data_IF_990057607986
#
_entry.id   IF_990057607986
#
_cell.length_a   1.000
_cell.length_b   1.000
_cell.length_c   1.000
_cell.angle_alpha   90.00
_cell.angle_beta   90.00
_cell.angle_gamma   90.00
#
_symmetry.space_group_name_H-M   'P 1'
#
loop_
_entity.id
_entity.type
_entity.pdbx_description
1 polymer ?
#
# COMPACT_ATOMS: atom_id res chain seq x y z
N UNK A 1 -7.01 17.00 -26.22
CA UNK A 1 -6.70 18.10 -25.30
C UNK A 1 -7.76 18.67 -24.18
N UNK A 2 -8.45 17.84 -23.17
CA UNK A 2 -9.63 18.05 -22.54
C UNK A 2 -9.17 19.63 -21.29
N UNK A 3 -9.91 21.04 -21.62
CA UNK A 3 -9.87 21.46 -20.42
C UNK A 3 -9.51 21.36 -18.72
N UNK A 4 -8.84 21.10 -18.37
CA UNK A 4 -8.82 20.78 -16.97
C UNK A 4 -8.53 22.35 -15.78
N UNK A 5 -10.15 22.29 -15.33
CA UNK A 5 -10.62 23.63 -14.52
C UNK A 5 -9.01 23.65 -13.70
N UNK A 6 -8.98 24.76 -13.99
CA UNK A 6 -7.73 25.78 -12.78
C UNK A 6 -8.36 25.75 -11.80
N UNK A 7 -8.23 24.82 -10.79
CA UNK A 7 -8.53 24.47 -9.28
C UNK A 7 -7.54 24.18 -8.50
N UNK A 8 -6.77 24.67 -8.10
CA UNK A 8 -5.36 24.82 -6.85
C UNK A 8 -5.61 23.67 -5.85
N UNK A 9 -7.18 23.84 -5.54
CA UNK A 9 -7.83 23.44 -4.43
C UNK A 9 -8.70 22.06 -4.38
N UNK A 10 -8.60 21.37 -3.40
CA UNK A 10 -9.63 20.25 -3.44
C UNK A 10 -9.48 20.50 -1.89
N UNK A 11 -10.51 19.21 -1.22
CA UNK A 11 -10.49 18.45 0.09
C UNK A 11 -10.57 17.04 -0.31
N UNK A 12 -9.45 16.53 1.21
CA UNK A 12 -9.11 15.30 1.14
C UNK A 12 -9.85 14.64 1.75
N UNK A 13 -10.20 13.31 1.15
CA UNK A 13 -11.48 12.54 1.65
C UNK A 13 -11.02 11.68 2.64
N UNK A 14 -9.80 11.93 3.22
CA UNK A 14 -8.69 11.06 4.52
C UNK A 14 -9.58 11.95 5.89
N UNK A 15 -9.22 13.27 5.84
CA UNK A 15 -9.60 14.30 6.80
C UNK A 15 -10.08 15.44 6.69
N UNK A 16 -10.90 15.66 5.51
CA UNK A 16 -11.50 16.69 4.75
C UNK A 16 -10.81 17.65 5.33
N UNK A 17 -9.06 17.93 5.38
CA UNK A 17 -8.43 19.46 5.21
C UNK A 17 -8.69 19.60 3.76
N UNK A 18 -8.14 21.23 3.69
CA UNK A 18 -7.40 21.97 2.46
C UNK A 18 -6.62 20.74 1.90
N UNK A 19 -6.74 20.78 0.09
CA UNK A 19 -5.55 20.28 -0.91
C UNK A 19 -5.09 21.23 -1.31
N UNK A 20 -3.91 21.76 -1.56
CA UNK A 20 -3.33 22.62 -2.12
C UNK A 20 -1.91 21.95 -3.23
N UNK A 21 -1.90 22.28 -4.54
CA UNK A 21 -0.76 22.22 -5.50
C UNK A 21 0.48 22.62 -5.00
N UNK A 22 1.72 22.15 -4.94
CA UNK A 22 2.89 22.60 -4.34
C UNK A 22 3.80 22.41 -5.38
N UNK A 23 3.51 21.73 -6.59
CA UNK A 23 4.19 21.44 -8.04
C UNK A 23 3.47 21.41 -8.80
N UNK A 24 4.28 20.99 -10.50
CA UNK A 24 3.41 20.43 -11.35
C UNK A 24 3.76 18.78 -11.39
N UNK A 25 3.96 18.60 -10.53
CA UNK A 25 3.83 16.79 -10.48
C UNK A 25 2.54 16.12 -10.19
N UNK A 26 2.27 14.99 -9.95
CA UNK A 26 0.82 14.46 -9.76
C UNK A 26 1.07 14.29 -8.18
N UNK A 27 2.19 13.99 -7.16
CA UNK A 27 2.45 14.22 -5.91
C UNK A 27 2.47 15.49 -5.42
N UNK A 28 2.41 16.38 -6.10
CA UNK A 28 2.57 18.12 -5.44
C UNK A 28 0.96 18.17 -5.10
N UNK A 29 0.03 17.49 -5.28
CA UNK A 29 -1.37 17.69 -4.98
C UNK A 29 -0.74 17.45 -3.01
N UNK A 30 -1.30 18.67 -2.01
CA UNK A 30 -1.26 18.00 -0.73
C UNK A 30 -1.77 18.31 -0.13
N UNK A 31 -2.57 17.60 1.18
CA UNK A 31 -3.48 17.81 1.91
C UNK A 31 -2.53 18.40 3.20
N UNK A 32 -2.89 20.06 3.55
CA UNK A 32 -2.16 21.16 4.35
C UNK A 32 -2.65 20.45 6.24
N UNK A 33 -3.48 19.70 6.16
CA UNK A 33 -3.66 18.75 7.56
C UNK A 33 -3.23 17.59 7.71
N UNK A 34 -3.25 16.64 6.97
CA UNK A 34 -2.96 15.00 7.46
C UNK A 34 -1.63 14.91 6.44
N UNK A 35 -1.19 15.69 5.36
CA UNK A 35 -0.26 15.87 4.52
C UNK A 35 0.08 14.90 3.37
N UNK A 36 -1.13 14.45 3.27
CA UNK A 36 -1.87 13.33 2.20
C UNK A 36 -1.44 13.54 0.78
N UNK A 37 -0.68 12.88 0.07
CA UNK A 37 -0.81 12.91 -1.33
C UNK A 37 -2.04 11.99 -2.48
N UNK A 38 -1.99 11.90 -3.45
CA UNK A 38 -2.89 11.59 -4.38
C UNK A 38 -3.11 9.85 -4.40
N UNK A 39 -1.91 9.24 -3.76
CA UNK A 39 -1.77 7.56 -3.28
C UNK A 39 -2.70 7.28 -2.53
N UNK A 40 -2.24 8.13 -1.17
CA UNK A 40 -3.13 7.87 0.41
C UNK A 40 -4.77 8.10 0.01
N UNK A 41 -4.99 9.13 -0.69
CA UNK A 41 -6.44 9.63 -1.16
C UNK A 41 -6.96 8.59 -1.88
N UNK A 42 -5.81 7.83 -2.90
CA UNK A 42 -6.72 7.05 -3.92
C UNK A 42 -7.42 5.68 -3.25
N UNK A 43 -5.77 5.29 -2.28
CA UNK A 43 -6.63 3.98 -1.41
C UNK A 43 -7.69 4.38 -0.07
N UNK A 44 -7.91 5.64 -0.13
CA UNK A 44 -8.91 5.83 1.36
C UNK A 44 -10.48 5.80 0.28
N UNK A 45 -10.16 6.25 -0.85
CA UNK A 45 -11.68 6.16 -1.87
C UNK A 45 -12.07 5.25 -1.91
N UNK A 46 -10.98 4.52 -2.58
CA UNK A 46 -11.35 2.79 -2.56
C UNK A 46 -11.62 1.83 -1.61
N UNK A 47 -11.33 2.10 -0.38
CA UNK A 47 -11.59 1.36 0.95
C UNK A 47 -12.94 1.67 1.02
N UNK A 48 -14.08 3.20 1.15
CA UNK A 48 -14.45 3.81 1.18
C UNK A 48 -15.68 2.88 0.31
N UNK A 49 -15.47 2.92 -1.02
CA UNK A 49 -16.57 2.09 -2.09
C UNK A 49 -16.82 0.80 -1.39
N UNK A 50 -15.65 0.02 -1.42
CA UNK A 50 -15.69 -1.58 -0.56
C UNK A 50 -16.55 -1.65 0.18
N UNK A 51 -16.10 -0.87 1.33
CA UNK A 51 -16.90 -0.78 2.84
C UNK A 51 -18.57 -0.41 2.60
N UNK A 52 -18.41 0.32 2.14
CA UNK A 52 -19.68 1.71 1.94
C UNK A 52 -21.23 0.76 2.29
N UNK A 53 -21.56 -0.35 1.75
CA UNK A 53 -22.93 -1.19 2.46
C UNK A 53 -22.51 -1.45 3.56
N UNK A 54 -21.30 -2.30 4.46
CA UNK A 54 -20.98 -2.73 5.56
C UNK A 54 -21.56 -1.96 6.80
N UNK A 55 -22.54 -2.51 7.14
CA UNK A 55 -22.92 -2.35 9.16
C UNK A 55 -21.95 -2.27 9.83
N UNK A 56 -21.67 -1.41 10.89
CA UNK A 56 -20.61 -1.37 11.92
C UNK A 56 -19.35 -1.57 11.33
N UNK A 57 -18.98 -0.58 10.37
CA UNK A 57 -18.00 -0.64 9.47
C UNK A 57 -16.51 -0.33 10.40
N UNK A 58 -16.73 0.37 11.33
CA UNK A 58 -16.25 0.93 12.49
C UNK A 58 -15.31 -0.55 13.67
N UNK A 59 -15.86 -1.66 13.23
CA UNK A 59 -15.72 -2.75 13.62
C UNK A 59 -14.76 -3.98 13.08
N UNK A 60 -14.44 -3.41 11.50
CA UNK A 60 -13.64 -4.17 10.60
C UNK A 60 -12.16 -4.38 11.14
N UNK A 61 -11.84 -5.79 11.12
CA UNK A 61 -10.58 -5.74 11.57
C UNK A 61 -9.89 -5.27 10.74
N UNK A 62 -8.63 -4.27 10.85
CA UNK A 62 -7.59 -4.18 9.77
C UNK A 62 -6.61 -4.17 10.04
N UNK A 63 -5.38 -4.58 8.98
CA UNK A 63 -4.19 -4.80 9.24
C UNK A 63 -3.29 -3.70 8.29
N UNK A 64 -2.09 -2.75 8.82
CA UNK A 64 -1.80 -1.49 8.06
C UNK A 64 -0.36 -1.97 8.25
N UNK A 65 0.11 -2.09 6.84
CA UNK A 65 1.67 -2.46 7.56
C UNK A 65 2.71 -0.96 7.15
N UNK A 66 2.18 -0.01 8.71
CA UNK A 66 2.72 1.34 8.07
C UNK A 66 2.09 1.60 9.11
N UNK A 67 2.79 2.48 10.48
CA UNK A 67 2.71 2.82 11.78
C UNK A 67 2.21 4.44 11.71
N UNK A 68 2.63 5.27 10.21
CA UNK A 68 2.15 6.67 10.27
C UNK A 68 1.70 6.79 8.87
N UNK A 69 1.67 8.29 8.64
CA UNK A 69 1.43 9.12 7.84
C UNK A 69 -0.30 9.24 7.17
N UNK A 70 -0.61 9.32 6.37
CA UNK A 70 -1.75 9.86 6.14
C UNK A 70 -3.08 8.71 6.08
N UNK A 71 -2.54 7.72 5.29
CA UNK A 71 -3.45 6.56 5.45
C UNK A 71 -3.94 5.80 6.23
N UNK A 72 -2.60 5.52 7.30
CA UNK A 72 -2.81 5.15 8.85
C UNK A 72 -3.21 6.21 9.93
N UNK A 73 -3.43 7.28 10.11
CA UNK A 73 -4.26 8.39 10.53
C UNK A 73 -5.70 8.89 9.65
N UNK A 74 -5.83 7.96 8.76
CA UNK A 74 -7.43 7.87 8.62
C UNK A 74 -8.23 6.59 8.80
N UNK A 75 -7.29 5.69 9.08
CA UNK A 75 -7.21 3.95 8.89
C UNK A 75 -7.80 3.87 10.97
N UNK A 76 -7.05 4.94 11.33
CA UNK A 76 -6.85 4.85 13.08
C UNK A 76 -8.36 5.37 13.46
N UNK A 77 -8.73 6.68 12.93
CA UNK A 77 -10.11 7.48 13.09
C UNK A 77 -10.52 6.29 12.62
N UNK A 78 -10.96 5.72 11.91
CA UNK A 78 -12.45 5.10 10.47
C UNK A 78 -12.60 3.45 11.46
N UNK A 79 -11.55 2.83 12.15
CA UNK A 79 -11.57 1.45 12.63
C UNK A 79 -11.44 1.93 13.65
N UNK A 80 -11.78 0.96 14.94
CA UNK A 80 -11.65 0.46 16.42
C UNK A 80 -10.58 -0.57 16.29
N UNK A 81 -10.40 -1.66 15.45
CA UNK A 81 -9.73 -2.98 15.57
C UNK A 81 -8.34 -2.60 14.32
N UNK A 82 -7.78 -1.81 14.48
CA UNK A 82 -6.68 -1.37 13.98
C UNK A 82 -5.79 -2.04 14.27
N UNK A 83 -4.80 -2.65 13.64
CA UNK A 83 -3.36 -3.46 14.15
C UNK A 83 -2.48 -3.13 12.90
N UNK A 84 -1.28 -2.49 13.28
CA UNK A 84 -0.30 -1.93 12.42
C UNK A 84 1.13 -2.37 12.98
N UNK A 85 2.35 -2.84 11.98
CA UNK A 85 3.53 -2.57 12.66
C UNK A 85 4.47 -2.03 11.16
N UNK A 86 5.43 -2.18 11.56
CA UNK A 86 6.90 -1.50 10.31
C UNK A 86 7.89 -2.71 10.34
N UNK A 87 8.55 -2.67 9.33
CA UNK A 87 9.74 -3.41 9.30
C UNK A 87 11.22 -3.36 9.14
N UNK A 88 11.95 -3.23 10.52
CA UNK A 88 13.23 -3.21 11.21
C UNK A 88 14.15 -4.02 10.54
N UNK A 89 15.04 -4.40 10.30
CA UNK A 89 16.26 -5.27 9.40
C UNK A 89 17.11 -5.38 11.19
N UNK A 90 16.76 -4.77 12.21
CA UNK A 90 17.37 -5.61 13.21
C UNK A 90 16.15 -5.78 14.34
N UNK A 91 15.26 -6.15 14.17
CA UNK A 91 14.46 -6.41 14.97
C UNK A 91 13.66 -7.39 14.32
N UNK A 92 13.42 -9.01 15.26
CA UNK A 92 12.66 -10.39 14.88
C UNK A 92 10.99 -10.05 14.78
N UNK A 93 10.62 -10.37 13.70
CA UNK A 93 9.27 -10.44 13.53
C UNK A 93 8.26 -10.82 15.02
N UNK A 94 6.98 -9.93 15.08
CA UNK A 94 6.62 -10.27 16.74
C UNK A 94 6.73 -9.62 17.73
N UNK A 95 8.38 -8.79 17.80
CA UNK A 95 8.80 -8.05 18.23
C UNK A 95 8.45 -6.58 18.53
N UNK A 96 8.94 -5.68 19.50
CA UNK A 96 8.78 -3.88 19.28
C UNK A 96 9.96 -3.32 19.28
N UNK A 97 9.75 -2.38 18.54
CA UNK A 97 10.86 -1.29 18.58
C UNK A 97 9.98 0.25 18.82
N UNK A 98 10.24 1.07 19.86
CA UNK A 98 9.81 2.25 19.93
C UNK A 98 8.15 1.81 20.48
N UNK A 99 7.48 0.97 20.85
CA UNK A 99 5.88 0.57 21.01
C UNK A 99 5.62 0.72 19.51
N UNK A 100 6.25 0.39 18.25
CA UNK A 100 5.76 -0.43 17.52
C UNK A 100 6.00 -1.84 17.02
N UNK A 101 5.66 -2.74 16.56
CA UNK A 101 5.42 -4.28 16.59
C UNK A 101 6.52 -4.21 14.87
N UNK A 102 7.62 -4.89 14.97
CA UNK A 102 8.01 -5.42 13.48
C UNK A 102 7.27 -6.80 13.43
N UNK A 103 7.33 -6.11 11.77
CA UNK A 103 7.05 -7.56 11.10
C UNK A 103 7.41 -7.38 9.41
N UNK A 104 7.71 -8.86 9.22
CA UNK A 104 7.92 -9.27 7.85
C UNK A 104 7.19 -9.79 6.75
N UNK A 105 6.65 -8.86 5.96
CA UNK A 105 5.76 -9.63 5.64
C UNK A 105 5.41 -10.97 5.13
N UNK A 106 6.24 -11.32 4.62
CA UNK A 106 6.98 -12.60 4.06
C UNK A 106 6.70 -13.57 5.10
N UNK A 107 6.66 -13.28 6.55
CA UNK A 107 6.73 -14.27 7.56
C UNK A 107 6.11 -13.77 8.76
N UNK A 108 4.59 -13.22 8.60
CA UNK A 108 3.72 -12.36 9.32
C UNK A 108 3.49 -13.29 10.55
N UNK A 109 3.54 -12.87 11.81
CA UNK A 109 3.58 -13.50 13.04
C UNK A 109 1.83 -13.54 13.64
N UNK A 110 1.10 -13.16 13.12
CA UNK A 110 -0.16 -13.32 12.91
C UNK A 110 -0.97 -13.84 12.51
N UNK A 111 -2.28 -14.69 13.32
CA UNK A 111 -3.17 -15.97 12.76
C UNK A 111 -3.62 -15.99 11.49
N UNK A 112 -3.85 -17.44 10.90
CA UNK A 112 -4.91 -17.29 9.87
C UNK A 112 -6.34 -16.88 9.84
N UNK A 113 -6.31 -15.70 8.93
CA UNK A 113 -7.92 -15.59 8.74
C UNK A 113 -8.38 -14.32 10.17
N UNK A 114 -7.19 -13.64 10.60
CA UNK A 114 -6.95 -12.90 11.29
C UNK A 114 -7.85 -11.13 10.77
N UNK A 115 -7.47 -10.83 9.86
CA UNK A 115 -8.31 -9.28 9.46
C UNK A 115 -9.45 -9.50 8.18
N UNK A 116 -9.97 -8.57 8.24
CA UNK A 116 -10.81 -8.55 6.90
C UNK A 116 -10.37 -6.99 6.00
N UNK A 117 -9.27 -6.69 6.48
CA UNK A 117 -8.89 -5.75 5.35
C UNK A 117 -7.15 -5.78 5.68
N UNK A 118 -6.68 -5.73 4.65
CA UNK A 118 -5.34 -5.81 4.87
C UNK A 118 -4.61 -4.25 3.66
N UNK A 119 -3.93 -3.44 4.33
CA UNK A 119 -3.40 -2.15 3.41
C UNK A 119 -2.02 -2.21 3.44
N UNK A 120 -1.41 -1.61 2.67
CA UNK A 120 0.01 -0.93 2.73
C UNK A 120 -0.01 -0.19 1.52
N UNK A 121 0.71 0.78 0.95
CA UNK A 121 1.51 1.83 0.10
C UNK A 121 2.48 1.66 -0.44
N UNK A 122 2.77 1.39 -1.23
CA UNK A 122 4.58 1.63 -1.76
C UNK A 122 5.59 0.57 -1.19
N UNK A 123 5.19 -0.93 -0.95
CA UNK A 123 5.85 -1.41 0.13
C UNK A 123 6.27 -2.60 -1.11
N UNK A 124 5.70 -3.60 -1.52
CA UNK A 124 5.77 -5.10 -2.14
C UNK A 124 6.99 -4.70 -3.48
N UNK A 125 6.76 -3.37 -3.50
CA UNK A 125 8.30 -3.18 -4.68
C UNK A 125 9.91 -3.18 -3.69
N UNK A 126 9.78 -3.90 -2.43
CA UNK A 126 10.83 -3.82 -1.87
C UNK A 126 10.71 -5.00 -0.88
N UNK A 127 9.56 -6.15 -1.24
CA UNK A 127 9.88 -7.16 -0.60
C UNK A 127 10.63 -7.96 -1.53
N UNK A 128 11.58 -8.80 -1.25
CA UNK A 128 12.49 -9.77 -1.91
C UNK A 128 11.72 -10.96 -2.51
N UNK A 129 11.06 -11.76 -1.79
CA UNK A 129 10.18 -12.60 -2.05
C UNK A 129 8.42 -12.18 -2.14
N UNK A 130 8.10 -11.53 -3.17
CA UNK A 130 6.50 -11.13 -3.39
C UNK A 130 5.50 -12.22 -2.98
N UNK A 131 6.20 -12.62 -3.52
CA UNK A 131 4.66 -13.92 -4.24
C UNK A 131 4.59 -14.79 -2.74
N UNK A 132 6.05 -15.19 -1.74
CA UNK A 132 5.60 -15.29 -0.13
C UNK A 132 4.86 -14.12 0.75
N UNK A 133 5.35 -12.64 0.03
CA UNK A 133 4.76 -11.82 1.22
C UNK A 133 2.90 -11.89 0.80
N UNK A 134 2.76 -12.13 -0.43
CA UNK A 134 1.35 -12.28 -1.12
C UNK A 134 0.78 -13.66 -0.44
N UNK A 135 1.44 -14.54 -0.07
CA UNK A 135 0.75 -15.69 0.44
C UNK A 135 0.62 -15.46 1.72
N UNK A 136 1.23 -14.71 2.54
CA UNK A 136 1.26 -14.30 4.17
C UNK A 136 -0.37 -13.80 4.38
N UNK A 137 -0.04 -12.23 3.12
CA UNK A 137 -1.30 -11.81 3.30
C UNK A 137 -2.71 -12.40 3.35
N UNK A 138 -2.81 -13.76 2.13
CA UNK A 138 -3.98 -14.17 1.98
C UNK A 138 -3.76 -15.11 3.11
N UNK A 139 -3.20 -15.63 3.56
CA UNK A 139 -3.08 -16.77 4.92
C UNK A 139 -3.95 -15.50 6.22
N UNK A 140 -3.63 -14.71 6.91
CA UNK A 140 -3.93 -13.58 7.39
C UNK A 140 -5.41 -13.46 7.18
N UNK A 141 -5.42 -12.82 5.87
CA UNK A 141 -6.87 -12.72 5.58
C UNK A 141 -8.17 -13.34 5.94
N UNK A 142 -9.53 -13.18 6.54
CA UNK A 142 -10.23 -14.09 6.45
C UNK A 142 -10.86 -14.03 5.03
N UNK A 143 -12.22 -15.03 4.96
CA UNK A 143 -12.55 -15.41 3.82
C UNK A 143 -13.44 -14.36 3.60
N UNK A 144 -13.46 -13.57 1.92
CA UNK A 144 -14.08 -12.34 1.35
C UNK A 144 -13.07 -11.09 1.63
N UNK A 145 -11.75 -11.41 2.73
CA UNK A 145 -11.18 -9.83 2.77
C UNK A 145 -10.49 -9.43 2.29
N UNK A 146 -10.10 -8.22 2.18
CA UNK A 146 -9.24 -7.47 1.09
C UNK A 146 -7.98 -7.41 1.72
N UNK A 147 -7.17 -7.41 0.17
CA UNK A 147 -5.68 -6.45 0.06
C UNK A 147 -5.86 -5.64 -0.81
N UNK A 148 -5.61 -3.96 -0.31
CA UNK A 148 -6.03 -2.88 -0.83
C UNK A 148 -5.06 -2.08 -0.59
N UNK A 149 -4.08 -2.48 -1.73
CA UNK A 149 -2.58 -1.53 -1.93
C UNK A 149 -2.34 -0.44 -3.12
N UNK A 150 -1.05 0.08 -2.88
CA UNK A 150 0.04 0.40 -4.00
C UNK A 150 1.20 0.20 -4.45
N UNK A 151 1.98 -0.38 -5.64
CA UNK A 151 2.78 -0.20 -5.87
C UNK A 151 3.47 1.41 -6.87
N UNK A 152 4.66 0.99 -7.54
CA UNK A 152 4.88 1.93 -8.88
C UNK A 152 4.21 0.59 -9.98
N UNK A 153 3.30 0.94 -10.34
CA UNK A 153 2.82 0.32 -10.99
C UNK A 153 3.00 0.97 -12.22
N UNK A 154 3.73 0.55 -14.19
CA UNK A 154 4.06 0.55 -14.95
C UNK A 154 2.65 0.04 -15.63
N UNK A 155 2.54 0.83 -17.06
CA UNK A 155 1.29 0.55 -17.81
C UNK A 155 2.40 -0.61 -18.91
N UNK A 156 2.90 -1.84 -18.58
CA UNK A 156 3.60 -2.37 -18.97
C UNK A 156 2.93 -3.72 -18.84
N UNK A 157 3.17 -4.85 -19.99
CA UNK A 157 2.53 -6.58 -19.74
C UNK A 157 2.82 -7.02 -18.48
N UNK A 158 4.42 -7.05 -18.25
CA UNK A 158 5.34 -7.64 -17.38
C UNK A 158 6.15 -7.15 -16.19
N UNK A 159 5.87 -7.69 -15.28
CA UNK A 159 7.10 -6.89 -14.42
C UNK A 159 8.84 -7.14 -14.37
N UNK A 160 9.13 -6.35 -14.15
CA UNK A 160 10.66 -5.98 -14.15
C UNK A 160 11.43 -6.65 -12.93
N UNK A 161 11.87 -7.48 -12.91
CA UNK A 161 12.80 -7.94 -11.47
C UNK A 161 14.29 -7.20 -11.54
N UNK A 162 14.74 -6.27 -10.67
CA UNK A 162 15.95 -5.88 -10.65
C UNK A 162 16.98 -6.26 -9.83
N UNK A 163 16.11 -7.39 -8.72
CA UNK A 163 17.31 -7.70 -7.91
C UNK A 163 16.29 -9.06 -7.46
N UNK A 164 17.52 -10.02 -6.79
CA UNK A 164 16.79 -11.19 -5.92
C UNK A 164 18.11 -11.92 -4.78
N UNK A 165 17.60 -12.51 -4.69
CA UNK A 165 18.80 -13.32 -3.52
C UNK A 165 18.81 -14.73 -4.35
N UNK A 166 20.36 -15.21 -4.23
CA UNK A 166 20.61 -16.44 -4.57
C UNK A 166 20.51 -17.63 -3.96
N UNK A 167 20.58 -19.16 -4.66
CA UNK A 167 20.54 -19.84 -3.65
C UNK A 167 21.41 -20.39 -2.51
N UNK A 168 22.67 -19.19 -2.32
CA UNK A 168 23.57 -19.06 -1.79
C UNK A 168 23.21 -17.77 -0.34
N UNK A 169 22.10 -16.45 -0.67
CA UNK A 169 21.87 -16.29 0.00
C UNK A 169 22.25 -14.26 -0.30
N UNK A 170 22.92 -14.77 -1.70
CA UNK A 170 23.34 -13.24 -1.64
C UNK A 170 22.76 -12.45 -2.84
N UNK A 171 23.06 -11.31 -2.34
CA UNK A 171 21.96 -10.36 -3.24
C UNK A 171 22.37 -9.85 -4.55
N UNK A 172 21.48 -10.58 -5.90
CA UNK A 172 22.48 -10.39 -7.33
C UNK A 172 21.33 -9.38 -7.67
N UNK A 173 22.12 -7.95 -8.20
CA UNK A 173 21.30 -7.05 -9.26
C UNK A 173 21.60 -7.80 -10.95
N UNK A 174 20.20 -7.49 -11.41
CA UNK A 174 20.35 -8.03 -12.43
C UNK A 174 20.02 -6.59 -13.51
N UNK A 175 19.52 -5.40 -12.48
CA UNK A 175 19.57 -3.98 -13.24
C UNK A 175 20.70 -3.08 -12.43
N UNK A 176 20.78 -1.93 -12.59
CA UNK A 176 21.22 -1.02 -12.35
C UNK A 176 20.71 -0.73 -10.39
N UNK A 177 21.24 -0.73 -9.46
CA UNK A 177 20.43 -0.75 -8.17
C UNK A 177 19.33 1.02 -8.22
N UNK A 178 17.83 0.42 -7.53
CA UNK A 178 16.96 2.09 -7.68
C UNK A 178 16.69 1.11 -6.32
N UNK A 179 16.84 2.23 -5.51
CA UNK A 179 16.55 3.01 -4.10
C UNK A 179 15.48 3.62 -3.74
N UNK A 180 14.68 3.62 -3.16
CA UNK A 180 13.43 4.36 -2.71
C UNK A 180 14.17 4.91 -1.02
N UNK A 181 13.29 5.58 -0.76
CA UNK A 181 13.23 6.31 0.86
C UNK A 181 12.42 5.72 1.35
N UNK A 182 12.39 5.91 2.81
CA UNK A 182 11.69 5.63 4.07
C UNK A 182 11.77 6.48 5.06
N UNK A 183 10.74 6.42 6.36
CA UNK A 183 11.21 7.01 7.45
C UNK A 183 12.28 6.68 8.16
N UNK A 184 12.49 5.24 8.04
CA UNK A 184 13.29 4.56 9.33
C UNK A 184 14.74 4.58 8.85
N UNK A 185 15.20 4.55 7.83
CA UNK A 185 16.52 4.77 7.49
C UNK A 185 16.82 5.80 6.22
N UNK A 186 15.94 6.89 6.02
CA UNK A 186 16.18 7.99 5.35
C UNK A 186 15.87 7.51 3.50
N UNK A 187 16.55 8.65 2.86
CA UNK A 187 16.34 8.56 1.57
C UNK A 187 17.55 7.71 1.17
N UNK A 188 16.98 7.09 -0.11
CA UNK A 188 18.15 5.84 -0.78
C UNK A 188 18.79 4.49 -0.11
N UNK A 189 17.70 4.47 0.53
CA UNK A 189 18.28 3.03 1.37
C UNK A 189 17.85 2.20 1.34
N UNK A 190 16.22 1.83 0.62
CA UNK A 190 15.69 0.47 0.51
C UNK A 190 15.27 0.42 -0.87
N UNK A 191 15.81 -1.17 -0.98
CA UNK A 191 16.24 -1.35 -2.63
C UNK A 191 14.76 -1.98 -3.33
N UNK A 192 14.45 -1.36 -4.22
CA UNK A 192 13.80 -1.76 -4.99
C UNK A 192 13.88 -2.83 -5.47
N UNK A 193 13.21 -4.17 -5.86
CA UNK A 193 13.70 -5.75 -6.38
C UNK A 193 12.77 -5.62 -7.51
N UNK A 194 11.80 -5.04 -7.34
CA UNK A 194 11.16 -4.73 -8.91
C UNK A 194 10.33 -4.02 -8.92
N UNK A 195 10.03 -3.49 -10.53
CA UNK A 195 8.99 -2.63 -11.34
C UNK A 195 8.00 -3.19 -11.74
N UNK A 196 6.66 -3.14 -11.04
CA UNK A 196 5.57 -3.73 -11.41
C UNK A 196 5.12 -3.22 -12.74
N UNK A 197 4.45 -4.71 -13.85
CA UNK A 197 3.72 -4.41 -14.56
C UNK A 197 2.13 -5.05 -14.42
N UNK A 198 1.77 -5.08 -15.51
CA UNK A 198 0.34 -5.06 -15.33
C UNK A 198 -0.28 -7.21 -14.87
N UNK A 199 0.98 -7.93 -15.21
CA UNK A 199 1.26 -9.61 -14.56
C UNK A 199 0.90 -9.37 -13.19
N UNK A 200 0.82 -7.93 -12.62
CA UNK A 200 0.80 -8.23 -10.87
C UNK A 200 -0.42 -9.01 -10.49
N UNK A 201 -1.35 -8.60 -11.46
CA UNK A 201 -2.54 -9.52 -11.75
C UNK A 201 -2.46 -10.83 -11.36
N UNK A 202 -1.93 -11.66 -11.92
CA UNK A 202 -1.05 -13.03 -12.16
C UNK A 202 -0.67 -13.90 -11.12
N UNK A 203 0.22 -12.42 -10.29
CA UNK A 203 1.19 -13.07 -9.08
C UNK A 203 0.23 -13.46 -8.56
N UNK A 204 -0.94 -12.33 -7.76
CA UNK A 204 -1.69 -12.45 -6.96
C UNK A 204 -2.56 -13.55 -6.75
N UNK A 205 -3.13 -13.96 -8.40
CA UNK A 205 -3.90 -15.29 -8.39
C UNK A 205 -2.81 -16.33 -7.65
N UNK A 206 -1.97 -16.22 -8.12
CA UNK A 206 -1.03 -17.32 -7.79
C UNK A 206 -0.47 -17.44 -6.34
N UNK A 207 -0.70 -16.48 -5.79
CA UNK A 207 -0.68 -16.43 -4.12
C UNK A 207 -1.69 -17.11 -3.76
N UNK A 208 -2.76 -16.94 -4.16
CA UNK A 208 -4.33 -17.52 -3.70
C UNK A 208 -5.82 -16.42 -3.49
N UNK A 209 -5.21 -15.71 -4.27
CA UNK A 209 -6.48 -14.61 -4.23
C UNK A 209 -7.37 -15.10 -5.15
N UNK A 210 -8.45 -14.74 -4.83
CA UNK A 210 -9.79 -15.36 -5.81
C UNK A 210 -9.93 -14.51 -6.99
N UNK A 211 -9.89 -13.38 -6.23
CA UNK A 211 -10.50 -11.96 -7.36
C UNK A 211 -9.03 -10.96 -7.55
N UNK A 212 -8.70 -10.16 -8.32
CA UNK A 212 -7.77 -9.31 -8.36
C UNK A 212 -7.82 -7.85 -9.32
N UNK A 213 -8.49 -6.83 -9.17
CA UNK A 213 -8.53 -5.78 -10.04
C UNK A 213 -7.16 -4.41 -10.05
N UNK A 214 -7.36 -4.34 -10.71
CA UNK A 214 -6.53 -2.89 -10.99
C UNK A 214 -7.27 -1.38 -10.92
N UNK A 215 -7.89 -1.07 -9.78
CA UNK A 215 -8.94 -0.12 -9.68
C UNK A 215 -8.22 1.29 -10.08
N UNK A 216 -8.99 2.25 -10.75
CA UNK A 216 -8.41 3.64 -11.24
C UNK A 216 -9.20 4.46 -11.04
N UNK A 217 -9.26 4.72 -9.40
CA UNK A 217 -10.12 5.72 -8.71
C UNK A 217 -10.18 7.16 -9.32
N UNK A 218 -10.75 8.10 -9.07
CA UNK A 218 -10.75 9.24 -10.07
C UNK A 218 -11.26 10.53 -9.41
N UNK A 219 -10.87 11.53 -8.95
CA UNK A 219 -12.32 12.92 -8.35
C UNK A 219 -11.09 13.84 -8.19
N UNK A 220 -11.70 15.04 -8.58
CA UNK A 220 -11.26 16.43 -9.05
C UNK A 220 -11.74 17.11 -7.95
N UNK A 221 -12.47 16.66 -7.00
CA UNK A 221 -12.80 17.12 -5.71
C UNK A 221 -11.86 16.83 -4.31
N UNK A 222 -11.28 15.38 -4.76
CA UNK A 222 -10.06 14.80 -3.65
C UNK A 222 -8.58 14.60 -4.82
N UNK A 223 -8.36 15.82 -6.00
CA UNK A 223 -7.52 15.56 -6.33
C UNK A 223 -6.67 14.34 -6.64
N UNK A 224 -7.66 13.44 -6.72
CA UNK A 224 -7.18 12.07 -7.51
C UNK A 224 -7.15 11.92 -8.85
N UNK A 225 -5.77 11.88 -9.42
CA UNK A 225 -5.62 11.29 -11.43
C UNK A 225 -5.46 9.82 -11.32
N UNK A 226 -5.86 8.98 -11.77
CA UNK A 226 -5.89 7.64 -12.13
C UNK A 226 -4.51 6.90 -11.46
N UNK A 227 -4.42 7.37 -9.84
CA UNK A 227 -3.48 6.08 -9.55
C UNK A 227 -4.00 4.90 -9.60
N UNK A 228 -3.49 4.20 -9.81
CA UNK A 228 -4.07 2.61 -9.73
C UNK A 228 -3.73 1.99 -8.41
N UNK A 229 -4.96 1.17 -7.86
CA UNK A 229 -5.15 1.12 -6.57
C UNK A 229 -5.02 -0.68 -6.90
N UNK A 230 -4.65 -1.72 -5.72
CA UNK A 230 -4.87 -2.86 -6.57
C UNK A 230 -5.68 -3.35 -5.62
N UNK A 231 -6.72 -4.37 -5.89
CA UNK A 231 -7.67 -4.47 -4.55
C UNK A 231 -7.46 -6.08 -5.17
N UNK A 232 -7.22 -6.87 -4.01
CA UNK A 232 -7.39 -8.51 -3.80
C UNK A 232 -7.91 -8.90 -2.82
N UNK A 233 -9.15 -10.48 -3.47
CA UNK A 233 -9.94 -10.68 -2.37
C UNK A 233 -9.71 -12.08 -2.35
N UNK A 234 -9.71 -12.81 -1.04
CA UNK A 234 -9.19 -13.86 -0.41
C UNK A 234 -10.65 -14.87 -1.03
#
# INVERSE_FOLDING_TARGET
MGNFIKNNFGICNLCNGIIVKLNNLDYGYRCINCRSSYVHRAIGLTINKYFEQKQNIQNVTVYELSSRGALFKFLQKKFKNLVFSEFYDDVTPGEYKNGIQCQDVQNLTFEDGSFELVTSTEVFEHVPDDLKGFREVVRVLKPNGKFIFTVPLFEVPTTIERAHFDKDGNLVHVLPPEYHGDRIRGKEHVLAFRNYGLDIVDRLKQAGFSSVEIARPSSLKHQIARKQVIVAEK
#
